data_IF_646655038829
#
_entry.id   IF_646655038829
#
_cell.length_a   1.000
_cell.length_b   1.000
_cell.length_c   1.000
_cell.angle_alpha   90.00
_cell.angle_beta   90.00
_cell.angle_gamma   90.00
#
_symmetry.space_group_name_H-M   'P 1'
#
loop_
_entity.id
_entity.type
_entity.pdbx_description
1 polymer ?
2 polymer ?
3 non-polymer ?
4 non-polymer ?
5 non-polymer ?
6 non-polymer ?
#
loop_
_entity_poly.entity_id
_entity_poly.type
_entity_poly.pdbx_seq_one_letter_code
_entity_poly.pdbx_strand_id
2 'polyribonucleotide' 'GCGCGCUUAAUCUGAAAUCAGAGCGGGGGACCCAUUGCACUCCGGGUUUUUCCCGUAGGGGUGAAUCCUUUUUAGGUAGGGCGAAAGCCCGAAUCCGUCAGCUAACCUCGUAAGCGCGC' ?
#
# COMPACT_ATOMS: atom_id res chain seq x y z
N UNK A 1 0.84 -8.15 11.49
CA UNK A 1 -0.02 -9.26 11.13
C UNK A 1 -1.45 -9.02 11.65
N UNK A 2 -1.62 -7.94 12.40
CA UNK A 2 -2.91 -7.57 12.96
C UNK A 2 -3.64 -6.68 11.97
N UNK A 3 -4.87 -7.06 11.59
CA UNK A 3 -5.69 -6.31 10.63
C UNK A 3 -5.74 -4.80 10.93
N UNK A 4 -5.53 -4.00 9.89
CA UNK A 4 -5.51 -2.55 10.00
C UNK A 4 -6.17 -1.88 8.80
N UNK A 5 -6.58 -0.63 8.96
CA UNK A 5 -7.16 0.14 7.87
C UNK A 5 -6.11 0.37 6.77
N UNK A 6 -4.86 0.40 7.21
CA UNK A 6 -3.70 0.63 6.34
C UNK A 6 -2.91 -0.64 6.08
N UNK A 7 -2.60 -0.91 4.81
CA UNK A 7 -1.76 -2.05 4.49
C UNK A 7 -0.36 -1.55 4.18
N UNK A 8 0.64 -2.32 4.59
CA UNK A 8 2.03 -1.99 4.36
C UNK A 8 2.65 -2.90 3.30
N UNK A 9 3.10 -2.27 2.22
CA UNK A 9 3.73 -3.02 1.13
C UNK A 9 5.20 -2.70 1.01
N UNK A 10 6.03 -3.73 0.86
CA UNK A 10 7.47 -3.53 0.67
C UNK A 10 7.97 -4.42 -0.47
N UNK A 11 9.29 -4.40 -0.68
CA UNK A 11 9.97 -5.13 -1.77
C UNK A 11 9.62 -4.51 -3.13
N UNK A 12 9.37 -3.21 -3.13
CA UNK A 12 9.02 -2.47 -4.34
C UNK A 12 10.27 -1.91 -5.04
N UNK A 13 10.25 -1.88 -6.38
CA UNK A 13 11.34 -1.36 -7.19
C UNK A 13 11.62 0.13 -6.91
N UNK A 14 12.78 0.39 -6.32
CA UNK A 14 13.20 1.74 -5.94
C UNK A 14 13.60 2.70 -7.08
N UNK A 15 13.65 2.20 -8.31
CA UNK A 15 13.95 3.06 -9.46
C UNK A 15 12.73 3.87 -9.90
N UNK A 16 11.57 3.33 -9.57
CA UNK A 16 10.25 3.90 -9.85
C UNK A 16 10.02 5.16 -9.02
N UNK A 17 9.69 6.27 -9.69
CA UNK A 17 9.49 7.52 -8.97
C UNK A 17 8.22 7.57 -8.15
N UNK A 18 8.22 8.47 -7.17
CA UNK A 18 7.12 8.62 -6.24
C UNK A 18 5.76 8.76 -6.91
N UNK A 19 5.67 9.69 -7.86
CA UNK A 19 4.44 9.95 -8.59
C UNK A 19 3.89 8.75 -9.36
N UNK A 20 4.79 8.10 -10.09
CA UNK A 20 4.45 6.94 -10.90
C UNK A 20 4.06 5.77 -10.02
N UNK A 21 4.81 5.58 -8.95
CA UNK A 21 4.57 4.50 -8.01
C UNK A 21 3.19 4.66 -7.38
N UNK A 22 2.91 5.87 -6.88
CA UNK A 22 1.60 6.15 -6.28
C UNK A 22 0.46 5.99 -7.28
N UNK A 23 0.69 6.42 -8.52
CA UNK A 23 -0.32 6.31 -9.57
C UNK A 23 -0.64 4.84 -9.87
N UNK A 24 0.39 4.03 -9.96
CA UNK A 24 0.25 2.60 -10.23
C UNK A 24 -0.40 1.86 -9.07
N UNK A 25 -0.03 2.23 -7.85
CA UNK A 25 -0.62 1.62 -6.67
C UNK A 25 -2.10 1.97 -6.59
N UNK A 26 -2.44 3.23 -6.88
CA UNK A 26 -3.84 3.63 -6.83
C UNK A 26 -4.62 2.87 -7.89
N UNK A 27 -4.03 2.81 -9.08
CA UNK A 27 -4.61 2.10 -10.21
C UNK A 27 -4.97 0.67 -9.87
N UNK A 28 -4.02 -0.02 -9.24
CA UNK A 28 -4.22 -1.41 -8.85
C UNK A 28 -5.14 -1.66 -7.63
N UNK A 29 -5.00 -0.85 -6.60
CA UNK A 29 -5.77 -1.04 -5.36
C UNK A 29 -7.14 -0.36 -5.24
N UNK A 30 -7.45 0.62 -6.08
CA UNK A 30 -8.74 1.30 -6.01
C UNK A 30 -9.93 0.39 -6.29
N UNK A 31 -9.70 -0.67 -7.05
CA UNK A 31 -10.75 -1.64 -7.37
C UNK A 31 -11.24 -2.43 -6.15
N UNK A 32 -10.42 -2.50 -5.11
CA UNK A 32 -10.77 -3.20 -3.89
C UNK A 32 -11.65 -2.36 -2.96
N UNK A 33 -11.67 -1.06 -3.21
CA UNK A 33 -12.48 -0.16 -2.42
C UNK A 33 -11.91 1.24 -2.41
N UNK A 34 -12.63 2.16 -1.77
CA UNK A 34 -12.19 3.55 -1.69
C UNK A 34 -10.90 3.67 -0.90
N UNK A 35 -9.91 4.30 -1.50
CA UNK A 35 -8.60 4.50 -0.87
C UNK A 35 -8.55 5.88 -0.25
N UNK A 36 -8.20 5.94 1.02
CA UNK A 36 -8.09 7.22 1.68
C UNK A 36 -6.81 7.88 1.24
N UNK A 37 -5.69 7.16 1.28
CA UNK A 37 -4.43 7.77 0.85
C UNK A 37 -3.32 6.77 0.54
N UNK A 38 -2.27 7.24 -0.12
CA UNK A 38 -1.13 6.40 -0.45
C UNK A 38 0.14 7.14 -0.05
N UNK A 39 0.87 6.61 0.93
CA UNK A 39 2.10 7.26 1.37
C UNK A 39 3.32 6.58 0.79
N UNK A 40 4.11 7.36 0.06
CA UNK A 40 5.32 6.84 -0.56
C UNK A 40 6.48 7.80 -0.29
N UNK A 41 7.61 7.24 0.11
CA UNK A 41 8.80 8.03 0.40
C UNK A 41 9.99 7.32 -0.21
N UNK A 42 10.93 8.08 -0.76
CA UNK A 42 12.12 7.46 -1.36
C UNK A 42 13.37 7.67 -0.53
N UNK A 43 13.21 8.08 0.74
CA UNK A 43 14.36 8.28 1.61
C UNK A 43 15.12 6.96 1.80
N UNK A 44 16.29 7.02 2.43
CA UNK A 44 17.08 5.81 2.61
C UNK A 44 16.36 4.73 3.44
N UNK A 45 15.72 5.17 4.52
CA UNK A 45 14.97 4.27 5.40
C UNK A 45 13.64 3.78 4.84
N UNK A 47 12.55 3.92 1.46
CA UNK A 47 12.43 3.52 0.06
C UNK A 47 12.09 2.05 -0.08
N UNK A 48 11.48 1.70 -1.21
CA UNK A 48 11.10 0.33 -1.51
C UNK A 48 9.85 -0.04 -0.73
N UNK A 49 9.24 0.96 -0.10
CA UNK A 49 8.04 0.74 0.70
C UNK A 49 6.90 1.73 0.41
N UNK A 50 5.68 1.32 0.73
CA UNK A 50 4.52 2.18 0.56
C UNK A 50 3.42 1.80 1.55
N UNK A 51 2.61 2.78 1.92
CA UNK A 51 1.47 2.58 2.81
C UNK A 51 0.15 2.86 2.12
N UNK A 52 -0.69 1.85 1.91
CA UNK A 52 -1.96 2.12 1.26
C UNK A 52 -3.09 2.13 2.29
N UNK A 53 -3.67 3.31 2.50
CA UNK A 53 -4.72 3.50 3.50
C UNK A 53 -6.10 3.45 2.87
N UNK A 54 -6.87 2.42 3.24
CA UNK A 54 -8.21 2.20 2.72
C UNK A 54 -9.29 2.77 3.64
N UNK A 55 -10.41 3.21 3.05
CA UNK A 55 -11.53 3.73 3.84
C UNK A 55 -12.16 2.65 4.72
N UNK A 56 -12.18 1.42 4.21
CA UNK A 56 -12.74 0.27 4.92
C UNK A 56 -11.73 -0.84 5.15
N UNK A 57 -11.73 -1.42 6.36
CA UNK A 57 -10.83 -2.53 6.67
C UNK A 57 -11.08 -3.74 5.77
N UNK A 58 -12.34 -4.00 5.42
CA UNK A 58 -12.68 -5.11 4.54
C UNK A 58 -11.93 -5.00 3.22
N UNK A 59 -11.84 -3.76 2.73
CA UNK A 59 -11.12 -3.46 1.51
C UNK A 59 -9.65 -3.78 1.67
N UNK A 60 -9.08 -3.36 2.80
CA UNK A 60 -7.67 -3.61 3.10
C UNK A 60 -7.37 -5.11 3.08
N UNK A 61 -8.22 -5.88 3.77
CA UNK A 61 -8.09 -7.33 3.86
C UNK A 61 -8.20 -8.02 2.51
N UNK A 62 -9.20 -7.63 1.73
CA UNK A 62 -9.37 -8.22 0.41
C UNK A 62 -8.22 -7.86 -0.53
N UNK A 63 -7.78 -6.61 -0.46
CA UNK A 63 -6.66 -6.17 -1.28
C UNK A 63 -5.42 -6.96 -0.94
N UNK A 64 -5.12 -7.07 0.36
CA UNK A 64 -3.95 -7.81 0.83
C UNK A 64 -3.98 -9.27 0.37
N UNK A 65 -5.10 -9.94 0.65
CA UNK A 65 -5.28 -11.34 0.29
C UNK A 65 -5.20 -11.60 -1.22
N UNK A 66 -5.75 -10.67 -1.99
CA UNK A 66 -5.77 -10.78 -3.46
C UNK A 66 -4.45 -10.43 -4.16
N UNK A 68 -1.35 -10.19 -2.70
CA UNK A 68 -0.23 -10.80 -2.00
C UNK A 68 0.58 -11.50 -3.10
N UNK A 69 1.87 -11.18 -3.15
CA UNK A 69 2.79 -11.76 -4.09
C UNK A 69 2.78 -11.23 -5.52
N UNK A 70 1.95 -10.24 -5.81
CA UNK A 70 1.90 -9.72 -7.18
C UNK A 70 3.11 -9.10 -7.85
N UNK A 71 3.40 -9.61 -9.06
CA UNK A 71 4.51 -9.10 -9.86
C UNK A 71 4.25 -7.63 -10.14
N UNK A 72 5.06 -6.76 -9.58
CA UNK A 72 4.85 -5.35 -9.76
C UNK A 72 6.23 -4.79 -10.04
N UNK A 73 6.40 -4.15 -11.18
CA UNK A 73 7.71 -3.61 -11.57
C UNK A 73 8.81 -4.67 -11.42
N UNK A 74 8.51 -5.88 -11.90
CA UNK A 74 9.39 -7.04 -11.89
C UNK A 74 9.77 -7.61 -10.51
N UNK A 75 9.03 -7.23 -9.48
CA UNK A 75 9.35 -7.72 -8.15
C UNK A 75 8.06 -8.13 -7.45
N UNK A 76 8.07 -9.30 -6.78
CA UNK A 76 6.83 -9.69 -6.11
C UNK A 76 6.50 -8.80 -4.92
N UNK A 78 5.37 -7.49 -1.37
CA UNK A 78 5.26 -8.19 -0.10
C UNK A 78 4.26 -7.37 0.71
N UNK A 79 3.13 -7.96 1.08
CA UNK A 79 2.12 -7.20 1.79
C UNK A 79 1.79 -7.73 3.17
N UNK A 80 1.76 -6.81 4.12
CA UNK A 80 1.42 -7.08 5.50
C UNK A 80 0.46 -5.99 5.97
N UNK A 81 -0.02 -6.11 7.21
CA UNK A 81 -0.88 -5.07 7.77
C UNK A 81 -0.02 -4.05 8.50
N UNK A 82 -0.43 -2.78 8.47
CA UNK A 82 0.30 -1.73 9.18
C UNK A 82 0.37 -2.01 10.68
N UNK A 84 0.63 -0.20 13.26
CA UNK A 84 -0.19 0.78 13.96
C UNK A 84 -1.12 1.51 12.98
N UNK A 85 -2.23 2.02 13.50
CA UNK A 85 -3.18 2.76 12.67
C UNK A 85 -2.56 4.04 12.11
N UNK A 86 -2.99 4.43 10.92
CA UNK A 86 -2.51 5.66 10.31
C UNK A 86 -3.10 6.86 11.03
N UNK A 87 -2.37 7.98 11.00
CA UNK A 87 -2.80 9.21 11.65
C UNK A 87 -4.20 9.65 11.21
N UNK A 88 -4.47 9.56 9.91
CA UNK A 88 -5.76 9.90 9.34
C UNK A 88 -6.91 9.10 9.96
N UNK A 89 -6.65 7.82 10.24
CA UNK A 89 -7.66 6.96 10.83
C UNK A 89 -7.81 7.23 12.33
N UNK A 90 -6.69 7.25 13.04
CA UNK A 90 -6.66 7.48 14.48
C UNK A 90 -7.32 8.79 14.87
N UNK A 91 -7.24 9.79 13.99
CA UNK A 91 -7.83 11.09 14.25
C UNK A 91 -9.30 11.13 13.85
#
# INVERSE_FOLDING_TARGET
TRPNHTIYINNLNEKIKKDELKKSLHAIFSRFGQILDILVSRSLKXRGQAFVIFKEVSSATNALRSXQGFPFYDKPXRIQYAKTDSDIIAK
#
